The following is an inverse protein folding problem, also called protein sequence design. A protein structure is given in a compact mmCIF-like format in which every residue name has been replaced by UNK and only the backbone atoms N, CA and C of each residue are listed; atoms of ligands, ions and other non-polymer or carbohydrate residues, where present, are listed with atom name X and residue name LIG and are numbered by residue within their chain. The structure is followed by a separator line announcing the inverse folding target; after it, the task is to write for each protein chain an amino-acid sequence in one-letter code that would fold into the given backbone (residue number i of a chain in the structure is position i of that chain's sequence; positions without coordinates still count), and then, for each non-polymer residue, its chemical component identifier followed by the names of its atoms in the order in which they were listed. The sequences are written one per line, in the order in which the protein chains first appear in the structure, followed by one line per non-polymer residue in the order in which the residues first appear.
data_IF_390663666159
#
_entry.id   IF_390663666159
#
_cell.length_a   1.000
_cell.length_b   1.000
_cell.length_c   1.000
_cell.angle_alpha   90.00
_cell.angle_beta   90.00
_cell.angle_gamma   90.00
#
_symmetry.space_group_name_H-M   'P 1'
#
loop_
_entity.id
_entity.type
_entity.pdbx_description
1 polymer ?
#
# COMPACT_ATOMS: atom_id res chain seq x y z
N UNK A 1 -67.59 69.87 -18.11
CA UNK A 1 -66.71 69.92 -19.16
C UNK A 1 -66.42 68.39 -18.50
N UNK A 2 -67.21 67.64 -19.39
CA UNK A 2 -66.72 67.12 -21.13
C UNK A 2 -65.86 66.32 -20.99
N UNK A 3 -65.91 64.94 -21.68
CA UNK A 3 -65.05 64.21 -21.84
C UNK A 3 -64.48 62.77 -20.56
N UNK A 4 -64.45 61.41 -20.86
CA UNK A 4 -65.58 60.46 -21.18
C UNK A 4 -65.20 59.33 -21.08
N UNK A 5 -66.08 58.03 -21.21
CA UNK A 5 -65.61 56.98 -21.62
C UNK A 5 -64.30 56.24 -20.98
N UNK A 6 -63.95 55.01 -20.92
CA UNK A 6 -65.00 53.74 -20.69
C UNK A 6 -63.68 53.18 -19.96
N UNK A 7 -64.14 51.40 -19.32
CA UNK A 7 -65.29 50.93 -19.43
C UNK A 7 -65.07 49.79 -18.07
N UNK A 8 -65.68 48.90 -17.95
CA UNK A 8 -66.13 47.73 -16.81
C UNK A 8 -64.92 46.47 -17.05
N UNK A 9 -64.70 45.51 -16.05
CA UNK A 9 -65.91 45.27 -14.81
C UNK A 9 -64.98 44.37 -13.98
N UNK A 10 -65.92 43.65 -12.93
CA UNK A 10 -65.24 42.67 -12.03
C UNK A 10 -63.94 42.96 -11.59
N UNK A 11 -63.58 42.92 -10.09
CA UNK A 11 -64.32 42.56 -9.22
C UNK A 11 -64.26 40.79 -8.86
N UNK A 12 -63.37 39.91 -8.45
CA UNK A 12 -63.41 39.19 -6.82
C UNK A 12 -61.80 39.07 -6.51
N UNK A 13 -61.50 38.89 -5.36
CA UNK A 13 -61.17 37.95 -4.15
C UNK A 13 -59.52 37.50 -4.88
N UNK A 14 -58.48 38.08 -4.26
CA UNK A 14 -56.96 37.48 -3.62
C UNK A 14 -57.24 36.81 -2.29
N UNK A 15 -57.62 35.36 -2.85
CA UNK A 15 -57.32 34.48 -2.05
C UNK A 15 -56.99 33.34 -2.08
N UNK A 16 -55.97 32.75 -1.22
CA UNK A 16 -55.97 30.98 -1.28
C UNK A 16 -55.63 30.60 -2.74
N UNK A 17 -54.28 30.71 -2.93
CA UNK A 17 -53.52 29.94 -3.84
C UNK A 17 -51.53 29.78 -3.67
N UNK A 18 -51.71 29.09 -2.58
CA UNK A 18 -50.43 28.60 -1.70
C UNK A 18 -50.83 27.45 -1.35
N UNK A 19 -51.13 26.41 -1.89
CA UNK A 19 -51.35 25.24 -1.22
C UNK A 19 -51.70 24.12 -2.54
N UNK A 20 -50.62 23.55 -2.92
CA UNK A 20 -50.67 22.31 -3.96
C UNK A 20 -49.43 22.07 -5.40
N UNK A 21 -48.06 22.58 -4.41
CA UNK A 21 -47.11 22.16 -4.91
C UNK A 21 -46.12 21.18 -4.15
N UNK A 22 -46.03 21.01 -2.55
CA UNK A 22 -45.08 19.75 -2.32
C UNK A 22 -46.04 18.84 -2.09
N UNK A 23 -45.71 17.72 -2.53
CA UNK A 23 -46.33 16.33 -2.72
C UNK A 23 -45.64 15.62 -4.12
N UNK A 24 -44.49 15.89 -4.52
CA UNK A 24 -43.74 14.70 -5.60
C UNK A 24 -42.95 14.50 -4.45
N UNK A 25 -43.33 13.55 -3.25
CA UNK A 25 -41.81 12.70 -2.91
C UNK A 25 -41.43 12.18 -3.90
N UNK A 26 -40.27 11.45 -3.35
CA UNK A 26 -39.68 10.55 -4.76
C UNK A 26 -40.64 9.58 -5.00
N UNK A 27 -40.86 9.53 -6.30
CA UNK A 27 -41.83 7.84 -6.54
C UNK A 27 -40.36 6.83 -6.50
N UNK A 28 -40.66 5.91 -5.98
CA UNK A 28 -39.54 4.84 -6.07
C UNK A 28 -39.19 4.43 -7.45
N UNK A 29 -38.64 4.91 -7.81
CA UNK A 29 -38.42 4.54 -9.50
C UNK A 29 -37.85 3.19 -9.61
N UNK A 30 -38.63 2.47 -10.07
CA UNK A 30 -38.99 1.18 -10.32
C UNK A 30 -40.27 0.13 -9.65
N UNK A 31 -41.16 -0.51 -10.63
CA UNK A 31 -41.84 -0.86 -10.04
C UNK A 31 -41.42 -2.58 -9.66
N UNK A 32 -40.10 -2.72 -9.56
CA UNK A 32 -39.68 -4.17 -10.19
C UNK A 32 -37.73 -4.28 -8.93
N UNK A 33 -38.25 -3.70 -7.73
CA UNK A 33 -37.35 -3.94 -6.60
C UNK A 33 -37.08 -5.29 -6.47
N UNK A 34 -37.29 -6.18 -7.66
CA UNK A 34 -36.87 -8.22 -6.95
C UNK A 34 -35.55 -8.05 -6.71
N UNK A 35 -34.60 -8.21 -5.54
CA UNK A 35 -33.56 -8.67 -5.70
C UNK A 35 -33.47 -9.84 -6.29
N UNK A 36 -32.71 -10.48 -7.32
CA UNK A 36 -32.39 -11.40 -8.18
C UNK A 36 -31.86 -12.47 -7.32
N UNK A 37 -31.89 -14.02 -7.27
CA UNK A 37 -31.20 -14.59 -6.48
C UNK A 37 -29.98 -14.39 -6.51
N UNK A 38 -29.46 -15.40 -5.35
CA UNK A 38 -27.56 -14.75 -4.80
C UNK A 38 -27.07 -15.36 -5.84
N UNK A 39 -25.80 -14.51 -6.68
CA UNK A 39 -25.09 -14.99 -7.33
C UNK A 39 -24.20 -16.47 -6.59
N UNK A 40 -23.97 -17.14 -7.79
CA UNK A 40 -23.49 -18.37 -7.30
C UNK A 40 -21.50 -18.36 -8.02
N UNK A 41 -20.66 -17.76 -7.82
CA UNK A 41 -19.59 -17.46 -7.99
C UNK A 41 -18.80 -18.42 -8.41
N UNK A 42 -18.38 -18.65 -9.20
CA UNK A 42 -17.08 -19.60 -9.89
C UNK A 42 -16.29 -18.89 -10.82
N UNK A 43 -15.01 -20.06 -11.05
CA UNK A 43 -13.52 -19.08 -11.88
C UNK A 43 -12.99 -20.42 -12.17
N UNK A 44 -12.32 -19.86 -13.30
CA UNK A 44 -11.28 -21.01 -13.81
C UNK A 44 -10.08 -20.56 -13.49
N UNK A 45 -8.51 -20.66 -13.67
CA UNK A 45 -7.33 -20.37 -13.40
C UNK A 45 -6.88 -21.13 -14.39
N UNK A 46 -6.17 -20.43 -15.60
CA UNK A 46 -5.23 -21.17 -16.63
C UNK A 46 -3.74 -20.39 -16.38
N UNK A 47 -2.80 -21.23 -16.13
CA UNK A 47 -1.25 -21.15 -16.70
C UNK A 47 -0.64 -20.94 -17.65
N UNK A 48 -0.71 -19.07 -18.26
CA UNK A 48 -0.31 -18.72 -19.28
C UNK A 48 1.15 -18.70 -19.60
N UNK A 49 2.08 -18.91 -18.87
CA UNK A 49 2.87 -19.00 -18.92
C UNK A 49 4.09 -19.83 -17.24
N UNK A 50 4.78 -19.60 -16.90
CA UNK A 50 5.56 -19.77 -16.10
C UNK A 50 5.34 -18.35 -14.75
N UNK A 51 4.31 -18.85 -13.33
CA UNK A 51 4.17 -17.92 -12.57
C UNK A 51 2.88 -17.00 -13.11
N UNK A 52 2.33 -16.86 -14.12
CA UNK A 52 1.91 -16.36 -15.07
C UNK A 52 0.22 -16.83 -15.09
N UNK A 53 -0.86 -16.51 -14.28
CA UNK A 53 -2.01 -17.76 -14.07
C UNK A 53 -3.07 -16.04 -14.45
N UNK A 54 -4.15 -16.75 -15.61
CA UNK A 54 -4.89 -16.16 -15.38
C UNK A 54 -6.00 -16.36 -15.45
N UNK A 55 -6.93 -15.38 -14.71
CA UNK A 55 -7.98 -16.09 -13.76
C UNK A 55 -9.55 -15.31 -14.43
N UNK A 56 -10.63 -16.42 -14.58
CA UNK A 56 -11.44 -16.37 -15.65
C UNK A 56 -13.20 -16.57 -14.58
N UNK A 57 -13.90 -15.17 -14.90
CA UNK A 57 -15.01 -15.28 -14.01
C UNK A 57 -16.01 -16.16 -14.70
N UNK A 58 -16.21 -17.03 -13.89
CA UNK A 58 -17.59 -17.72 -14.60
C UNK A 58 -18.95 -17.68 -14.30
N UNK A 59 -18.56 -16.94 -12.96
CA UNK A 59 -20.22 -16.23 -12.95
C UNK A 59 -21.70 -16.28 -13.55
N UNK A 60 -22.31 -17.30 -13.48
CA UNK A 60 -23.39 -17.31 -14.58
C UNK A 60 -24.50 -16.00 -14.71
N UNK A 61 -24.25 -15.31 -13.63
CA UNK A 61 -25.38 -13.82 -13.68
C UNK A 61 -24.22 -12.49 -13.48
N UNK A 62 -24.61 -11.71 -14.42
CA UNK A 62 -24.17 -10.36 -14.68
C UNK A 62 -23.55 -9.57 -13.03
N UNK A 63 -22.24 -9.78 -12.97
CA UNK A 63 -21.65 -9.21 -11.55
C UNK A 63 -20.66 -8.53 -11.81
N UNK A 64 -20.14 -7.54 -10.83
CA UNK A 64 -19.00 -6.85 -10.71
C UNK A 64 -17.79 -8.10 -9.49
N UNK A 65 -17.02 -8.28 -10.49
CA UNK A 65 -16.10 -9.32 -10.06
C UNK A 65 -14.32 -8.89 -9.80
N UNK A 66 -14.55 -9.19 -8.37
CA UNK A 66 -13.15 -8.48 -7.42
C UNK A 66 -12.42 -9.81 -7.15
N UNK A 67 -11.06 -9.80 -7.13
CA UNK A 67 -9.89 -10.56 -6.55
C UNK A 67 -9.53 -10.34 -5.46
N UNK A 68 -9.19 -11.47 -4.59
CA UNK A 68 -7.64 -10.94 -3.48
C UNK A 68 -7.02 -12.47 -3.37
N UNK A 69 -5.94 -12.09 -3.88
CA UNK A 69 -4.86 -13.56 -3.94
C UNK A 69 -4.82 -13.29 -2.08
N UNK A 70 -4.56 -14.55 -1.35
CA UNK A 70 -4.62 -14.17 -0.03
C UNK A 70 -3.18 -14.28 0.10
N UNK A 71 -2.28 -14.91 -0.16
CA UNK A 71 -0.69 -14.65 0.11
C UNK A 71 -0.53 -13.54 0.37
N UNK A 72 -0.60 -12.89 -0.67
CA UNK A 72 -0.11 -11.44 -1.13
C UNK A 72 -0.64 -10.33 -0.51
N UNK A 73 -2.46 -10.25 -0.48
CA UNK A 73 -3.69 -9.75 -0.27
C UNK A 73 -3.27 -8.54 -1.45
N UNK A 74 -2.75 -9.20 -2.58
CA UNK A 74 -3.07 -8.37 -4.05
C UNK A 74 -4.66 -8.65 -4.33
N UNK A 75 -5.51 -7.10 -4.81
CA UNK A 75 -6.55 -7.18 -5.52
C UNK A 75 -6.76 -6.83 -6.40
N UNK A 76 -7.56 -7.15 -7.39
CA UNK A 76 -7.74 -7.08 -9.07
C UNK A 76 -9.69 -6.79 -9.06
N UNK A 77 -9.77 -6.16 -10.30
CA UNK A 77 -11.25 -5.87 -10.51
C UNK A 77 -11.68 -6.18 -11.99
N UNK A 78 -12.64 -6.75 -12.26
CA UNK A 78 -12.74 -7.19 -13.75
C UNK A 78 -12.81 -8.48 -14.04
N UNK A 79 -13.70 -9.27 -15.12
CA UNK A 79 -14.05 -10.58 -15.73
C UNK A 79 -13.02 -11.72 -16.09
N UNK A 80 -12.05 -10.86 -16.69
CA UNK A 80 -10.48 -11.67 -17.25
C UNK A 80 -9.75 -10.85 -16.13
N UNK A 81 -8.56 -11.54 -15.58
CA UNK A 81 -7.70 -10.84 -15.36
C UNK A 81 -6.17 -11.72 -14.91
N UNK A 82 -5.27 -10.93 -14.81
CA UNK A 82 -3.82 -11.66 -14.82
C UNK A 82 -3.22 -11.45 -13.76
N UNK A 83 -2.20 -12.77 -12.93
CA UNK A 83 -1.75 -12.45 -11.85
C UNK A 83 -0.43 -13.31 -12.03
N UNK A 84 0.52 -12.81 -11.28
CA UNK A 84 1.94 -13.19 -11.19
C UNK A 84 2.21 -14.11 -9.98
N UNK A 85 2.15 -15.48 -10.07
CA UNK A 85 2.42 -15.93 -8.47
C UNK A 85 3.46 -16.44 -9.05
N UNK A 86 5.12 -15.83 -8.39
CA UNK A 86 6.07 -16.26 -8.73
C UNK A 86 6.92 -17.51 -8.38
N UNK A 87 6.34 -18.25 -7.63
CA UNK A 87 6.53 -19.07 -7.15
C UNK A 87 5.67 -20.43 -7.33
N UNK A 88 6.50 -21.73 -7.68
CA UNK A 88 6.13 -22.54 -7.57
C UNK A 88 5.01 -23.41 -6.21
N UNK A 89 3.88 -23.64 -6.19
CA UNK A 89 3.30 -23.82 -5.38
C UNK A 89 1.53 -23.86 -5.64
N UNK A 90 0.88 -23.50 -4.20
CA UNK A 90 -0.91 -23.69 -4.26
C UNK A 90 -0.63 -22.53 -3.41
N UNK A 91 -1.91 -21.49 -4.21
CA UNK A 91 -2.22 -20.35 -3.78
C UNK A 91 -3.61 -19.96 -3.53
N UNK A 92 -4.23 -20.30 -2.31
CA UNK A 92 -6.11 -19.77 -2.02
C UNK A 92 -5.93 -18.12 -2.85
N UNK A 93 -6.74 -18.19 -4.29
CA UNK A 93 -7.48 -17.25 -4.83
C UNK A 93 -8.93 -16.83 -4.51
N UNK A 94 -9.45 -16.01 -3.73
CA UNK A 94 -10.65 -15.45 -3.35
C UNK A 94 -11.36 -14.92 -4.44
N UNK A 95 -12.31 -15.10 -5.26
CA UNK A 95 -13.62 -14.03 -5.93
C UNK A 95 -14.64 -13.65 -5.53
N UNK A 96 -14.84 -12.65 -5.49
CA UNK A 96 -15.96 -11.58 -4.45
C UNK A 96 -17.13 -11.28 -5.69
N UNK A 97 -18.13 -11.69 -5.76
CA UNK A 97 -19.04 -10.94 -6.86
C UNK A 97 -20.29 -10.10 -5.82
N UNK A 98 -20.67 -9.48 -6.42
CA UNK A 98 -22.05 -8.05 -6.56
C UNK A 98 -22.60 -7.99 -7.73
N UNK A 99 -23.95 -8.56 -7.58
CA UNK A 99 -24.65 -8.00 -8.84
C UNK A 99 -26.17 -8.10 -7.76
N UNK A 100 -27.34 -7.99 -8.65
CA UNK A 100 -28.47 -7.62 -8.45
C UNK A 100 -29.10 -8.53 -7.32
N UNK A 101 -29.03 -10.24 -7.15
CA UNK A 101 -29.29 -10.40 -5.63
C UNK A 101 -28.46 -10.47 -4.75
N UNK A 102 -27.70 -9.43 -4.30
CA UNK A 102 -26.63 -9.50 -3.35
C UNK A 102 -25.01 -9.69 -3.99
N UNK A 103 -24.23 -9.54 -2.71
CA UNK A 103 -22.48 -10.22 -2.85
C UNK A 103 -22.94 -12.25 -2.18
N UNK A 104 -21.75 -12.47 -2.84
CA UNK A 104 -21.44 -13.98 -2.23
C UNK A 104 -19.56 -13.89 -2.58
N UNK A 105 -19.31 -14.90 -2.11
CA UNK A 105 -17.36 -15.41 -2.81
C UNK A 105 -17.83 -16.81 -2.80
N UNK A 106 -16.35 -17.24 -3.33
CA UNK A 106 -15.78 -18.50 -3.69
C UNK A 106 -14.03 -18.00 -3.67
N UNK A 107 -13.86 -19.48 -2.60
CA UNK A 107 -12.29 -19.36 -2.69
C UNK A 107 -11.29 -20.98 -3.62
N UNK A 108 -10.81 -20.73 -4.15
CA UNK A 108 -9.96 -21.77 -4.79
C UNK A 108 -8.92 -21.62 -4.94
N UNK A 109 -8.17 -23.14 -4.41
CA UNK A 109 -6.36 -23.36 -4.66
C UNK A 109 -5.99 -23.35 -6.07
N UNK A 110 -5.19 -22.12 -6.63
CA UNK A 110 -4.34 -22.38 -7.86
C UNK A 110 -3.29 -22.47 -7.78
N UNK A 111 -2.75 -23.71 -8.48
CA UNK A 111 -1.00 -24.38 -8.56
C UNK A 111 -0.63 -23.45 -9.29
N UNK A 112 0.47 -23.11 -9.28
CA UNK A 112 1.68 -22.82 -10.14
C UNK A 112 2.63 -23.64 -10.15
N UNK A 113 3.27 -24.60 -11.63
CA UNK A 113 3.86 -25.40 -11.46
C UNK A 113 5.90 -25.54 -11.42
N UNK A 114 5.85 -24.14 -11.88
CA UNK A 114 7.24 -23.82 -11.69
C UNK A 114 7.76 -22.34 -11.22
N UNK A 115 8.35 -22.09 -10.77
CA UNK A 115 9.23 -20.46 -10.30
C UNK A 115 9.54 -19.71 -11.84
N UNK A 116 8.61 -18.95 -11.65
CA UNK A 116 8.96 -17.49 -12.75
C UNK A 116 10.52 -17.69 -13.14
N UNK A 117 10.94 -18.09 -14.08
CA UNK A 117 12.80 -18.17 -14.27
C UNK A 117 13.26 -16.41 -14.58
N UNK A 118 12.37 -15.34 -14.55
CA UNK A 118 12.28 -14.05 -14.87
C UNK A 118 12.40 -13.22 -13.57
N UNK A 119 11.73 -13.78 -12.54
CA UNK A 119 11.07 -12.95 -11.32
C UNK A 119 12.98 -12.13 -10.47
N UNK A 120 14.08 -13.41 -10.58
CA UNK A 120 14.73 -12.66 -9.76
C UNK A 120 15.77 -11.95 -10.90
N UNK A 121 15.25 -11.35 -11.98
CA UNK A 121 15.95 -10.42 -12.54
C UNK A 121 15.95 -9.41 -12.06
N UNK A 122 17.02 -8.25 -12.50
CA UNK A 122 16.98 -7.20 -11.97
C UNK A 122 16.29 -6.00 -12.60
N UNK A 123 15.68 -5.99 -13.76
CA UNK A 123 14.55 -5.76 -13.99
C UNK A 123 13.10 -5.43 -13.28
N UNK A 124 13.32 -6.54 -12.93
CA UNK A 124 12.26 -6.53 -11.60
C UNK A 124 12.42 -6.47 -10.60
N UNK A 125 11.35 -5.79 -9.45
CA UNK A 125 11.04 -5.53 -8.56
C UNK A 125 11.90 -6.09 -7.46
N UNK A 126 11.40 -7.14 -7.29
CA UNK A 126 11.44 -8.49 -6.26
C UNK A 126 13.35 -9.18 -6.78
N UNK A 127 13.48 -9.28 -8.05
CA UNK A 127 14.66 -9.23 -7.98
C UNK A 127 16.01 -8.09 -7.86
N UNK A 128 15.20 -7.19 -8.06
CA UNK A 128 16.13 -6.26 -7.46
C UNK A 128 16.35 -5.79 -5.92
N UNK A 129 15.07 -6.17 -5.34
CA UNK A 129 15.28 -6.13 -4.17
C UNK A 129 15.66 -7.03 -3.09
N UNK A 130 15.80 -8.20 -3.73
CA UNK A 130 16.25 -9.93 -3.15
C UNK A 130 17.20 -10.60 -3.52
N UNK A 131 17.29 -9.86 -4.97
CA UNK A 131 18.29 -10.79 -5.64
C UNK A 131 17.93 -12.33 -6.05
N UNK A 132 18.21 -13.36 -6.41
CA UNK A 132 18.25 -14.43 -7.13
C UNK A 132 18.00 -15.67 -5.75
N UNK A 133 18.45 -15.19 -4.21
CA UNK A 133 18.58 -15.91 -3.34
C UNK A 133 18.05 -15.24 -2.08
N UNK A 134 18.93 -14.18 -1.41
CA UNK A 134 18.26 -12.37 -0.57
C UNK A 134 19.63 -11.46 -1.33
N UNK A 135 18.73 -10.59 -0.34
CA UNK A 135 19.86 -9.36 -0.97
C UNK A 135 19.54 -8.09 0.35
N UNK A 136 20.83 -7.51 1.34
CA UNK A 136 20.91 -6.42 2.38
C UNK A 136 21.44 -5.29 2.31
N UNK A 137 19.98 -4.71 2.78
CA UNK A 137 20.57 -3.61 2.40
C UNK A 137 21.15 -2.54 3.97
N UNK A 138 21.75 -1.23 3.86
CA UNK A 138 21.15 -0.52 5.21
C UNK A 138 21.21 1.07 4.75
N UNK A 139 20.68 2.09 5.52
CA UNK A 139 20.99 3.43 4.94
C UNK A 139 22.04 4.07 4.53
N UNK A 140 22.04 4.26 2.94
CA UNK A 140 22.88 5.15 2.28
C UNK A 140 24.56 5.68 2.77
N UNK A 141 25.36 5.62 3.09
CA UNK A 141 26.05 6.53 4.48
C UNK A 141 26.80 7.76 3.73
N UNK A 142 25.71 8.77 3.22
CA UNK A 142 25.63 10.01 2.96
C UNK A 142 25.10 11.02 3.50
N UNK A 143 25.15 12.49 2.89
CA UNK A 143 23.91 13.39 3.62
C UNK A 143 22.56 13.10 2.38
N UNK A 144 21.58 13.39 3.29
CA UNK A 144 20.30 13.31 2.69
C UNK A 144 20.03 11.64 2.26
N UNK A 145 20.27 10.92 3.39
CA UNK A 145 20.30 9.41 3.31
C UNK A 145 18.72 9.24 3.96
N UNK A 146 18.18 9.57 4.48
CA UNK A 146 16.87 9.78 4.85
C UNK A 146 16.34 11.36 5.50
N UNK A 147 15.02 11.61 4.81
CA UNK A 147 14.64 12.92 5.17
C UNK A 147 13.17 13.02 5.15
N UNK A 148 12.75 14.09 5.55
CA UNK A 148 11.23 14.49 5.94
C UNK A 148 10.73 16.02 5.04
N UNK A 149 9.63 15.75 4.49
CA UNK A 149 8.97 17.41 3.89
C UNK A 149 8.21 17.00 2.88
N UNK A 150 7.74 18.45 2.37
CA UNK A 150 6.33 18.16 1.81
C UNK A 150 5.99 18.01 0.36
N UNK A 151 6.70 16.60 0.39
CA UNK A 151 6.44 15.58 -0.70
C UNK A 151 7.65 14.58 -0.92
N UNK A 152 7.37 13.87 -1.71
CA UNK A 152 8.38 12.55 -2.10
C UNK A 152 9.76 13.04 -2.29
N UNK A 153 10.80 12.58 -1.58
CA UNK A 153 12.28 13.21 -1.34
C UNK A 153 12.61 14.26 -1.56
N UNK A 154 11.19 15.37 -0.67
CA UNK A 154 11.38 16.25 -0.28
C UNK A 154 12.10 16.40 1.28
N UNK A 155 13.14 17.00 1.96
CA UNK A 155 13.72 17.65 3.23
C UNK A 155 13.57 18.71 3.63
N UNK A 156 13.06 19.35 3.10
CA UNK A 156 12.72 20.80 3.33
C UNK A 156 12.11 21.02 5.36
N UNK A 157 11.72 20.33 5.62
CA UNK A 157 11.22 20.02 7.44
C UNK A 157 13.11 19.79 8.30
N UNK A 158 13.23 18.62 7.55
CA UNK A 158 14.77 17.97 8.16
C UNK A 158 15.02 16.74 6.90
N UNK A 159 16.43 16.86 6.76
CA UNK A 159 16.92 15.97 6.15
C UNK A 159 18.39 15.24 7.03
N UNK A 160 19.13 14.21 6.99
CA UNK A 160 20.33 13.88 7.39
C UNK A 160 21.19 14.37 6.79
N UNK A 161 22.52 14.35 7.60
CA UNK A 161 23.98 15.45 7.40
C UNK A 161 25.03 14.58 7.45
N UNK A 162 26.12 14.72 6.60
CA UNK A 162 27.43 14.05 7.06
C UNK A 162 27.71 13.62 8.44
N UNK A 163 27.09 14.71 9.38
CA UNK A 163 27.57 14.64 10.52
C UNK A 163 26.64 13.75 11.37
N UNK A 164 25.39 13.26 10.94
CA UNK A 164 24.61 12.11 11.59
C UNK A 164 24.90 11.18 11.29
N UNK A 165 26.02 10.84 10.22
CA UNK A 165 26.67 9.12 9.88
C UNK A 165 27.27 8.82 11.25
N UNK A 166 27.66 9.39 11.49
CA UNK A 166 28.55 9.13 13.05
C UNK A 166 27.80 9.73 14.35
N UNK A 167 26.46 10.41 14.24
CA UNK A 167 25.89 10.69 15.80
C UNK A 167 24.49 9.66 15.96
N UNK A 168 24.21 9.15 14.79
CA UNK A 168 22.68 8.14 14.37
C UNK A 168 23.70 6.92 13.81
N UNK A 169 24.81 6.31 14.50
CA UNK A 169 24.93 5.40 13.79
C UNK A 169 24.87 4.20 13.89
N UNK A 170 23.47 3.64 14.77
CA UNK A 170 22.68 2.64 15.01
C UNK A 170 21.43 2.87 14.56
N UNK A 171 21.88 3.54 13.36
CA UNK A 171 20.37 3.21 12.35
C UNK A 171 21.07 3.42 11.31
N UNK A 172 22.22 3.87 10.80
CA UNK A 172 23.25 3.16 9.49
C UNK A 172 23.78 2.22 9.49
N UNK A 173 23.96 1.65 10.73
CA UNK A 173 24.44 -0.20 10.71
C UNK A 173 23.21 -1.18 10.61
N UNK A 174 21.79 -0.68 10.66
CA UNK A 174 20.72 -1.05 10.59
C UNK A 174 20.56 -2.17 9.42
N UNK A 175 19.97 -3.70 9.46
CA UNK A 175 20.37 -4.51 8.10
C UNK A 175 18.63 -4.84 7.74
N UNK A 176 18.44 -4.24 6.57
CA UNK A 176 17.37 -4.68 6.06
C UNK A 176 17.66 -5.69 4.86
N UNK A 177 17.35 -7.12 5.17
CA UNK A 177 17.24 -8.01 4.24
C UNK A 177 16.27 -8.71 3.50
N UNK A 178 15.98 -9.00 2.37
CA UNK A 178 14.64 -9.43 1.47
C UNK A 178 15.49 -10.45 1.10
N UNK A 179 14.80 -11.47 1.49
CA UNK A 179 15.19 -13.36 0.77
C UNK A 179 14.29 -13.28 -0.08
N UNK A 180 14.51 -13.78 -1.69
CA UNK A 180 14.06 -14.22 -2.61
C UNK A 180 13.53 -15.72 -2.32
N UNK A 181 12.10 -15.56 -1.64
CA UNK A 181 11.31 -16.80 -1.32
C UNK A 181 9.97 -16.73 -1.34
N UNK A 182 8.72 -18.07 -1.65
CA UNK A 182 7.52 -17.72 -1.24
C UNK A 182 6.76 -17.41 -0.37
N UNK A 183 7.56 -16.97 1.26
CA UNK A 183 6.92 -16.35 2.08
C UNK A 183 6.84 -15.13 1.95
N UNK A 184 8.11 -14.50 1.48
CA UNK A 184 8.47 -12.65 1.24
C UNK A 184 9.28 -12.75 2.37
N UNK A 185 10.26 -12.92 2.82
CA UNK A 185 11.00 -13.14 4.13
C UNK A 185 11.93 -11.53 4.36
N UNK A 186 11.24 -11.01 5.35
CA UNK A 186 12.16 -9.59 5.74
C UNK A 186 12.23 -10.15 6.94
N UNK A 187 13.95 -9.71 6.72
CA UNK A 187 14.66 -9.38 8.43
C UNK A 187 15.32 -8.02 8.73
N UNK A 188 14.84 -7.59 9.53
CA UNK A 188 15.13 -6.28 9.99
C UNK A 188 16.10 -6.72 11.19
N UNK A 189 17.67 -6.07 11.31
CA UNK A 189 18.81 -6.39 12.53
C UNK A 189 19.02 -4.95 12.63
N UNK A 190 18.46 -4.57 13.88
CA UNK A 190 19.15 -3.30 14.62
C UNK A 190 20.57 -3.67 15.28
N UNK A 191 21.20 -4.70 15.18
CA UNK A 191 22.79 -4.72 15.93
C UNK A 191 22.60 -4.55 17.25
N UNK A 192 21.30 -4.36 18.39
CA UNK A 192 21.26 -3.99 19.76
C UNK A 192 20.97 -2.90 19.56
N UNK A 193 21.06 -1.73 19.28
CA UNK A 193 21.01 -0.90 19.33
C UNK A 193 19.57 0.24 18.51
N UNK A 194 19.12 1.41 18.53
CA UNK A 194 18.75 2.20 17.95
C UNK A 194 18.89 3.97 18.52
N UNK A 195 18.38 5.11 17.74
CA UNK A 195 18.64 6.01 17.99
C UNK A 195 17.33 6.41 18.78
N UNK A 196 17.63 7.40 19.62
CA UNK A 196 16.53 7.25 20.34
C UNK A 196 15.67 8.71 20.87
N UNK A 197 15.84 9.98 19.96
CA UNK A 197 15.61 10.82 18.92
C UNK A 197 14.87 12.05 20.43
N UNK A 198 15.17 12.03 21.55
CA UNK A 198 14.43 12.53 22.61
C UNK A 198 13.54 11.57 22.78
N UNK A 199 12.67 10.79 22.56
CA UNK A 199 11.37 9.79 23.53
C UNK A 199 11.06 8.83 23.19
N UNK A 200 12.26 7.76 22.64
CA UNK A 200 12.35 6.41 22.33
C UNK A 200 13.35 5.90 23.84
N UNK A 201 12.73 4.71 24.12
CA UNK A 201 13.50 4.48 25.40
C UNK A 201 13.93 5.14 26.63
N UNK A 202 14.78 5.50 27.21
CA UNK A 202 15.93 6.67 27.66
C UNK A 202 15.41 8.12 27.81
N UNK A 203 15.13 8.32 26.59
CA UNK A 203 14.67 9.64 26.28
C UNK A 203 15.99 10.52 25.79
N UNK A 204 17.16 10.00 25.61
CA UNK A 204 18.07 10.62 25.15
C UNK A 204 18.40 10.95 23.61
N UNK A 205 18.99 12.18 23.23
CA UNK A 205 19.25 12.35 22.43
C UNK A 205 20.88 11.83 21.50
N UNK A 206 20.26 10.10 21.54
CA UNK A 206 21.97 8.99 20.82
C UNK A 206 21.24 8.43 20.25
N UNK A 207 22.55 7.23 20.10
CA UNK A 207 21.86 6.03 20.53
C UNK A 207 21.89 5.46 21.80
N UNK A 208 21.18 4.29 22.08
CA UNK A 208 21.16 3.54 23.18
C UNK A 208 20.81 2.07 22.94
N UNK A 209 20.98 1.28 23.49
CA UNK A 209 20.69 -0.35 23.66
C UNK A 209 19.43 -0.82 23.45
N UNK A 210 19.14 -1.77 22.04
CA UNK A 210 17.62 -1.81 22.05
C UNK A 210 16.90 -2.22 23.60
N UNK A 211 17.59 -2.98 24.24
CA UNK A 211 17.01 -3.46 25.50
C UNK A 211 16.64 -1.87 26.58
N UNK A 212 16.80 -0.60 26.12
CA UNK A 212 16.00 0.29 27.19
C UNK A 212 14.94 0.73 26.21
N UNK A 213 14.15 -0.33 25.10
CA UNK A 213 12.51 0.07 24.71
C UNK A 213 11.91 -0.68 25.48
N UNK A 214 10.52 -0.09 25.78
CA UNK A 214 9.69 -0.42 26.56
C UNK A 214 8.29 -0.13 26.15
N UNK A 215 7.54 -0.89 26.60
CA UNK A 215 5.63 -1.33 26.30
C UNK A 215 5.90 -1.77 25.43
N UNK A 216 4.95 -0.87 23.95
CA UNK A 216 5.21 -1.48 22.76
C UNK A 216 6.43 -1.25 21.65
N UNK A 217 7.11 -0.31 22.37
CA UNK A 217 8.60 0.13 21.59
C UNK A 217 9.30 -1.07 21.25
N UNK A 218 8.74 -1.96 22.24
CA UNK A 218 9.70 -3.38 21.89
C UNK A 218 9.48 -3.66 20.77
N UNK A 219 8.39 -3.67 19.89
CA UNK A 219 7.86 -4.32 18.42
C UNK A 219 8.65 -3.72 18.08
N UNK A 220 9.40 -2.90 17.68
CA UNK A 220 10.76 -1.83 16.94
C UNK A 220 12.33 -2.82 16.68
N UNK A 221 12.37 -4.08 17.64
CA UNK A 221 13.35 -4.31 17.75
C UNK A 221 13.69 -5.21 16.69
N UNK A 222 14.82 -5.81 16.65
CA UNK A 222 15.31 -6.67 15.51
C UNK A 222 14.19 -8.02 15.33
N UNK A 223 13.91 -8.38 13.90
CA UNK A 223 12.52 -9.72 14.04
C UNK A 223 12.24 -9.67 12.20
N UNK A 224 11.50 -11.09 12.30
CA UNK A 224 11.27 -11.86 10.67
C UNK A 224 9.94 -10.93 10.86
N UNK A 225 10.13 -10.71 9.40
CA UNK A 225 8.78 -10.38 9.09
C UNK A 225 8.03 -11.00 7.71
N UNK A 226 7.39 -10.25 6.83
CA UNK A 226 6.81 -10.40 5.73
C UNK A 226 7.02 -9.44 4.87
N UNK A 227 7.29 -9.57 3.95
CA UNK A 227 7.07 -8.60 2.50
C UNK A 227 6.17 -8.57 1.24
N UNK A 228 5.94 -8.05 0.42
CA UNK A 228 5.46 -8.02 -0.86
C UNK A 228 5.20 -7.32 -1.71
N UNK A 229 5.56 -7.38 -2.89
CA UNK A 229 5.85 -6.15 -4.31
C UNK A 229 4.64 -6.15 -5.30
N UNK A 230 4.53 -4.87 -5.50
CA UNK A 230 3.39 -5.07 -6.91
C UNK A 230 4.07 -3.50 -7.71
N UNK A 231 4.32 -3.88 -8.53
CA UNK A 231 5.35 -3.35 -10.01
C UNK A 231 3.95 -2.31 -10.71
N UNK A 232 4.87 -1.08 -11.29
CA UNK A 232 3.89 -0.56 -12.41
C UNK A 232 3.05 0.63 -10.99
N UNK A 233 2.99 0.40 -9.64
CA UNK A 233 2.25 1.06 -8.63
C UNK A 233 3.16 2.46 -8.21
N UNK A 234 2.54 3.25 -6.79
CA UNK A 234 2.86 4.13 -6.52
C UNK A 234 2.92 5.45 -7.52
N UNK A 235 3.51 6.32 -6.90
CA UNK A 235 3.54 7.76 -7.38
C UNK A 235 4.50 7.97 -8.63
N UNK A 236 5.73 7.02 -8.86
CA UNK A 236 6.36 7.14 -10.11
C UNK A 236 6.08 6.10 -10.78
N UNK A 237 5.50 5.13 -10.61
CA UNK A 237 5.22 3.92 -11.29
C UNK A 237 5.96 2.78 -11.56
N UNK A 238 7.27 3.10 -10.62
CA UNK A 238 8.28 1.92 -10.39
C UNK A 238 7.86 0.91 -9.87
N UNK A 239 6.48 0.92 -9.15
CA UNK A 239 6.28 0.03 -7.92
C UNK A 239 5.67 0.24 -6.32
N UNK A 240 5.22 -0.51 -5.57
CA UNK A 240 5.51 -0.35 -3.85
C UNK A 240 6.11 -1.63 -3.73
N UNK A 241 6.93 -1.20 -2.30
CA UNK A 241 6.73 -2.52 -1.02
C UNK A 241 6.04 -2.09 -0.02
N UNK A 242 5.40 -3.08 0.18
CA UNK A 242 4.59 -3.82 1.52
C UNK A 242 5.53 -4.77 2.09
N UNK A 243 6.12 -3.79 3.68
CA UNK A 243 6.03 -4.59 4.89
C UNK A 243 4.87 -4.74 5.63
N UNK A 244 5.16 -6.31 5.93
CA UNK A 244 3.73 -6.71 6.63
C UNK A 244 4.02 -7.64 8.47
N UNK A 245 3.39 -7.03 9.19
CA UNK A 245 3.96 -7.61 10.65
C UNK A 245 3.95 -6.18 11.62
N UNK A 246 3.64 -6.35 12.51
CA UNK A 246 3.68 -5.14 13.71
C UNK A 246 4.92 -4.94 13.92
N UNK A 247 5.53 -3.66 13.61
CA UNK A 247 6.72 -3.01 14.00
C UNK A 247 7.72 -3.24 12.65
N UNK A 248 7.29 -4.16 12.13
CA UNK A 248 8.36 -4.12 10.39
C UNK A 248 8.11 -2.82 9.85
N UNK A 249 9.51 -1.96 9.65
CA UNK A 249 9.68 -0.87 9.03
C UNK A 249 11.09 -0.48 8.19
N UNK A 250 11.27 0.21 7.30
CA UNK A 250 12.61 0.87 7.41
C UNK A 250 12.66 2.53 7.72
N UNK A 251 14.06 2.51 8.38
CA UNK A 251 14.82 3.62 8.86
C UNK A 251 13.93 4.25 9.72
N UNK A 252 13.23 5.38 9.53
CA UNK A 252 12.89 5.57 11.35
C UNK A 252 11.24 5.57 11.57
N UNK A 253 11.15 4.30 12.56
CA UNK A 253 10.65 3.48 12.80
C UNK A 253 8.83 3.91 13.43
N UNK A 254 9.32 5.46 13.48
CA UNK A 254 8.17 5.87 13.94
C UNK A 254 7.22 6.33 12.59
N UNK A 255 7.46 6.31 11.51
CA UNK A 255 6.80 6.76 10.45
C UNK A 255 6.02 5.51 9.36
N UNK A 256 4.58 5.57 9.54
CA UNK A 256 4.10 4.77 9.15
C UNK A 256 3.13 5.46 8.15
N UNK A 257 1.63 4.51 7.16
CA UNK A 257 1.21 5.17 6.67
C UNK A 257 0.04 6.33 7.22
N UNK A 258 0.16 7.93 6.67
CA UNK A 258 -1.13 8.63 7.09
C UNK A 258 -0.39 8.78 9.44
N UNK A 259 0.70 8.89 9.18
CA UNK A 259 1.07 9.56 10.47
C UNK A 259 2.90 8.91 11.40
N UNK A 260 2.74 9.40 12.01
CA UNK A 260 4.23 9.04 13.06
C UNK A 260 3.66 8.60 14.58
N UNK A 261 4.07 7.98 15.05
CA UNK A 261 3.68 7.92 16.50
C UNK A 261 5.01 7.56 17.25
N UNK A 262 5.21 7.64 18.73
CA UNK A 262 6.48 7.89 19.77
C UNK A 262 6.25 6.33 20.39
N UNK A 263 4.91 6.06 20.57
CA UNK A 263 4.56 4.98 22.23
C UNK A 263 4.66 3.38 21.19
N UNK A 264 4.94 3.40 19.93
CA UNK A 264 5.03 1.98 19.28
C UNK A 264 4.45 1.67 18.25
N UNK A 265 4.78 0.70 17.35
CA UNK A 265 3.98 0.67 15.86
C UNK A 265 2.21 0.46 16.02
N UNK A 266 1.49 1.33 15.39
CA UNK A 266 -0.02 1.26 15.53
C UNK A 266 -0.55 0.67 14.19
N UNK A 267 0.26 0.06 13.03
CA UNK A 267 0.03 -0.64 12.07
C UNK A 267 0.62 -1.97 12.36
N UNK A 268 -0.66 -2.92 11.36
CA UNK A 268 0.32 -4.10 11.07
C UNK A 268 1.08 -4.13 9.93
N UNK A 269 1.46 -2.62 9.31
CA UNK A 269 1.47 -3.30 8.12
C UNK A 269 2.26 -1.36 7.42
N UNK A 270 3.48 -1.13 6.63
CA UNK A 270 4.37 -0.16 6.26
C UNK A 270 3.88 -0.27 4.66
N UNK A 271 3.43 0.71 4.11
CA UNK A 271 3.49 0.46 2.84
C UNK A 271 4.69 1.58 2.21
N UNK A 272 5.38 1.55 0.97
CA UNK A 272 6.40 2.37 0.48
C UNK A 272 6.15 2.60 -1.06
N UNK A 273 6.66 3.24 -1.40
CA UNK A 273 6.40 3.92 -2.81
C UNK A 273 7.85 4.13 -2.93
N UNK A 274 8.23 3.25 -4.04
CA UNK A 274 9.63 2.96 -5.07
C UNK A 274 9.83 4.24 -5.41
N UNK A 275 10.81 5.21 -5.22
CA UNK A 275 10.54 6.25 -6.03
C UNK A 275 12.26 6.46 -6.87
N UNK A 276 13.10 5.48 -6.79
CA UNK A 276 14.23 5.04 -7.56
C UNK A 276 15.02 3.81 -7.02
N UNK A 277 15.58 3.52 -8.04
CA UNK A 277 16.61 2.12 -8.47
C UNK A 277 17.60 2.19 -9.22
N UNK A 278 18.64 2.18 -8.72
CA UNK A 278 19.94 2.36 -9.25
C UNK A 278 21.36 0.95 -9.05
N UNK A 279 21.14 0.25 -9.92
CA UNK A 279 22.11 -1.00 -10.11
C UNK A 279 23.85 -0.29 -10.11
N UNK A 280 24.64 -0.88 -9.49
CA UNK A 280 26.70 -1.16 -9.42
C UNK A 280 26.45 0.03 -9.93
N UNK A 281 26.14 0.99 -9.10
CA UNK A 281 26.78 2.70 -9.30
C UNK A 281 27.60 3.13 -9.35
N UNK A 282 28.09 3.92 -10.78
CA UNK A 282 29.29 3.73 -11.32
C UNK A 282 30.10 2.59 -11.18
N UNK A 283 29.74 1.37 -11.32
CA UNK A 283 30.92 0.40 -11.08
C UNK A 283 30.90 -0.36 -10.13
N UNK A 284 30.36 0.15 -8.94
CA UNK A 284 31.46 0.03 -7.26
C UNK A 284 30.64 -0.79 -6.92
N UNK A 285 30.18 -1.91 -7.16
CA UNK A 285 29.79 -3.04 -6.91
C UNK A 285 28.67 -3.36 -5.88
N UNK A 286 27.42 -1.76 -5.86
CA UNK A 286 26.28 -2.06 -4.84
C UNK A 286 25.16 -1.11 -5.73
N UNK A 287 23.71 -1.53 -5.26
CA UNK A 287 22.71 -0.82 -5.77
C UNK A 287 22.52 -0.04 -4.63
N UNK A 288 21.42 1.50 -5.17
CA UNK A 288 20.72 2.17 -4.74
C UNK A 288 19.15 1.98 -5.22
N UNK A 289 18.33 1.76 -3.94
CA UNK A 289 17.10 1.97 -3.62
C UNK A 289 16.88 2.81 -2.81
N UNK A 290 15.74 4.13 -3.21
CA UNK A 290 15.04 5.08 -2.63
C UNK A 290 13.62 4.57 -2.47
N UNK A 291 13.21 4.86 -1.37
CA UNK A 291 11.75 4.74 -1.19
C UNK A 291 11.10 5.58 -0.33
N UNK A 292 9.27 5.87 -0.33
CA UNK A 292 9.09 7.04 0.69
C UNK A 292 7.79 6.17 1.11
N UNK A 293 7.99 6.84 2.26
CA UNK A 293 6.37 6.58 2.79
C UNK A 293 5.81 7.74 3.26
N UNK A 294 4.38 8.01 2.65
CA UNK A 294 3.29 9.00 2.74
C UNK A 294 2.85 9.21 4.48
N UNK A 295 3.59 10.00 5.24
CA UNK A 295 2.89 10.02 6.20
C UNK A 295 1.52 10.85 6.70
N UNK A 296 0.88 11.22 5.82
CA UNK A 296 -0.45 12.18 5.67
C UNK A 296 -0.33 13.19 5.04
N UNK A 297 -1.33 13.48 4.13
CA UNK A 297 -1.45 14.96 3.64
C UNK A 297 -0.22 14.92 2.77
N UNK A 298 0.79 16.00 2.43
CA UNK A 298 1.79 15.93 1.75
C UNK A 298 3.48 15.69 2.64
N UNK A 299 2.79 15.11 3.49
CA UNK A 299 4.20 14.36 4.42
C UNK A 299 4.80 13.55 3.97
N UNK A 300 5.77 13.32 3.81
CA UNK A 300 6.73 12.16 3.56
C UNK A 300 8.20 11.96 4.00
N UNK A 301 7.95 10.44 4.66
CA UNK A 301 9.68 10.52 4.95
C UNK A 301 10.34 9.84 3.43
N UNK A 302 11.48 9.99 3.24
CA UNK A 302 11.97 9.27 1.84
C UNK A 302 12.97 8.95 2.76
N UNK A 303 13.62 7.66 2.37
CA UNK A 303 14.77 6.68 2.46
C UNK A 303 15.58 6.23 1.49
N UNK A 304 17.05 6.28 1.35
CA UNK A 304 18.04 5.80 0.59
C UNK A 304 18.75 4.84 1.22
N UNK A 305 18.43 3.66 0.63
CA UNK A 305 19.64 2.65 1.13
C UNK A 305 20.40 2.00 -0.15
N UNK A 306 21.42 1.30 0.24
CA UNK A 306 22.65 0.73 -0.39
C UNK A 306 22.67 -0.32 0.17
N UNK A 307 22.42 -1.35 -1.30
CA UNK A 307 23.04 -3.00 -1.45
C UNK A 307 24.66 -3.24 -0.45
N UNK A 308 24.60 -4.38 0.24
CA UNK A 308 25.72 -4.90 0.66
C UNK A 308 25.68 -6.28 0.44
N UNK A 309 27.05 -6.63 -0.16
CA UNK A 309 27.50 -8.21 -0.44
C UNK A 309 27.84 -8.62 0.67
#
# INVERSE_FOLDING_TARGET
MIIDYKVLTKVKIWSALLLLFFVQSCQIEGDNLSLSGLPQPDFDAEEIGPGRIKLINKTSTPTIARWTVMSSGQKLEGDVVEINLIFEGSYDVKLDVAGQGGMASVTKTVSVSADDPQACSDDKLLGFLASCTQKTWRLNPEAGAFKVGPGPDNGEWWSSSMADIATRSCEFNDEFTFSFNAEGTFVYDNKGDFFADGYLGNKTAGCEPASNLKGEQLLWNSGTFQFGVVEGTGIKKLGQLRLMGKGAHIGVKKAHNGGETDTGPVRDYVLYDILDMQKDVNGQGYDLLKIGVNIGGDGWWTFTLRSFK
#
